data_IF_789645973495
#
_entry.id   IF_789645973495
#
_cell.length_a   1.000
_cell.length_b   1.000
_cell.length_c   1.000
_cell.angle_alpha   90.00
_cell.angle_beta   90.00
_cell.angle_gamma   90.00
#
_symmetry.space_group_name_H-M   'P 1'
#
loop_
_entity.id
_entity.type
_entity.pdbx_description
1 polymer ?
#
# COMPACT_ATOMS: atom_id res chain seq x y z
N UNK A 1 39.84 -18.03 -23.60
CA UNK A 1 39.16 -17.25 -23.07
C UNK A 1 37.33 -16.99 -23.41
N UNK A 2 36.91 -17.36 -22.38
CA UNK A 2 35.19 -18.03 -22.34
C UNK A 2 34.26 -16.43 -22.55
N UNK A 3 33.36 -16.07 -23.40
CA UNK A 3 33.03 -14.78 -22.95
C UNK A 3 31.51 -15.32 -22.40
N UNK A 4 31.56 -14.76 -21.37
CA UNK A 4 30.28 -15.17 -20.42
C UNK A 4 28.87 -14.75 -21.34
N UNK A 5 27.91 -16.02 -21.37
CA UNK A 5 26.56 -16.06 -21.84
C UNK A 5 25.64 -14.32 -21.65
N UNK A 6 25.56 -14.00 -22.24
CA UNK A 6 24.62 -12.56 -22.12
C UNK A 6 23.11 -13.56 -21.78
N UNK A 7 23.01 -12.59 -20.30
CA UNK A 7 21.34 -12.88 -20.18
C UNK A 7 20.43 -11.80 -20.15
N UNK A 8 19.56 -12.34 -21.46
CA UNK A 8 18.84 -11.28 -22.13
C UNK A 8 17.45 -11.44 -20.74
N UNK A 9 17.53 -10.77 -19.72
CA UNK A 9 16.32 -9.97 -19.04
C UNK A 9 15.86 -9.84 -19.90
N UNK A 10 14.35 -10.53 -19.92
CA UNK A 10 13.18 -10.36 -20.94
C UNK A 10 12.38 -9.04 -19.90
N UNK A 11 12.10 -8.10 -20.34
CA UNK A 11 11.12 -6.96 -19.13
C UNK A 11 9.67 -7.54 -19.25
N UNK A 12 9.79 -8.50 -17.85
CA UNK A 12 8.29 -8.77 -17.45
C UNK A 12 6.96 -7.80 -17.08
N UNK A 13 6.29 -6.95 -17.97
CA UNK A 13 5.12 -6.22 -17.27
C UNK A 13 4.01 -6.78 -16.98
N UNK A 14 3.99 -6.45 -15.92
CA UNK A 14 2.80 -7.07 -14.49
C UNK A 14 1.68 -6.51 -14.17
N UNK A 15 0.68 -6.15 -14.77
CA UNK A 15 -0.71 -5.09 -13.95
C UNK A 15 -0.65 -5.93 -12.32
N UNK A 16 -0.34 -5.32 -11.44
CA UNK A 16 -0.11 -5.86 -9.44
C UNK A 16 -1.73 -5.82 -9.04
N UNK A 17 -2.07 -4.42 -9.42
CA UNK A 17 -3.45 -3.65 -9.39
C UNK A 17 -4.03 -3.27 -10.76
N UNK A 18 -4.95 -4.01 -11.00
CA UNK A 18 -5.75 -3.69 -12.66
C UNK A 18 -7.27 -3.25 -11.66
N UNK A 19 -7.77 -2.11 -12.76
CA UNK A 19 -8.85 -1.46 -12.16
C UNK A 19 -10.47 -2.08 -12.97
N UNK A 20 -11.37 -2.61 -11.90
CA UNK A 20 -12.67 -3.07 -12.44
C UNK A 20 -12.03 -4.37 -11.91
N UNK A 21 -11.06 -5.16 -11.30
CA UNK A 21 -10.59 -5.76 -10.02
C UNK A 21 -11.02 -5.57 -8.81
N UNK A 22 -11.06 -6.95 -8.20
CA UNK A 22 -10.92 -7.17 -6.80
C UNK A 22 -12.08 -6.30 -6.09
N UNK A 23 -12.84 -5.92 -6.52
CA UNK A 23 -14.12 -4.87 -5.76
C UNK A 23 -13.98 -3.16 -6.24
N UNK A 24 -12.97 -2.77 -6.66
CA UNK A 24 -12.27 -1.63 -6.79
C UNK A 24 -12.41 -1.06 -8.47
N UNK A 25 -12.85 0.28 -8.89
CA UNK A 25 -13.00 0.93 -10.04
C UNK A 25 -11.07 1.16 -10.64
N UNK A 26 -10.51 1.35 -9.87
CA UNK A 26 -9.04 1.67 -10.19
C UNK A 26 -8.10 1.47 -8.81
N UNK A 27 -6.82 1.68 -8.89
CA UNK A 27 -5.65 1.73 -7.94
C UNK A 27 -4.76 3.28 -8.11
N UNK A 28 -4.92 3.85 -6.99
CA UNK A 28 -3.22 4.99 -7.45
C UNK A 28 -2.68 4.89 -6.63
N UNK A 29 -1.47 5.30 -6.86
CA UNK A 29 -0.55 6.20 -5.42
C UNK A 29 0.26 4.57 -5.14
N UNK A 30 0.68 3.84 -5.85
CA UNK A 30 1.38 2.32 -5.80
C UNK A 30 2.91 2.76 -4.94
N UNK A 31 2.54 1.92 -3.85
CA UNK A 31 4.34 1.97 -3.02
C UNK A 31 4.78 0.37 -3.00
N UNK A 32 6.18 0.18 -3.32
CA UNK A 32 6.30 -1.49 -3.83
C UNK A 32 7.40 -1.65 -2.56
N UNK A 33 7.63 -2.51 -1.32
CA UNK A 33 9.11 -2.51 -0.98
C UNK A 33 9.35 -4.27 -0.40
N UNK A 34 10.40 -4.45 -0.30
CA UNK A 34 11.40 -5.45 -0.37
C UNK A 34 11.18 -5.69 1.22
N UNK A 35 10.96 -6.68 1.54
CA UNK A 35 11.22 -7.43 2.56
C UNK A 35 12.66 -8.10 3.41
N UNK A 36 12.92 -8.40 4.32
CA UNK A 36 14.11 -8.63 4.76
C UNK A 36 14.08 -9.89 4.26
N UNK A 37 13.59 -11.13 3.68
CA UNK A 37 13.55 -12.42 2.81
C UNK A 37 13.79 -11.82 1.59
N UNK A 38 14.61 -12.00 0.52
CA UNK A 38 14.90 -11.70 -0.75
C UNK A 38 14.21 -12.24 -1.77
N UNK A 39 13.09 -11.60 -2.91
CA UNK A 39 12.51 -12.05 -3.15
C UNK A 39 11.16 -12.35 -2.93
N UNK A 40 10.84 -11.66 -1.71
CA UNK A 40 9.61 -10.97 -0.82
C UNK A 40 9.40 -9.82 -0.63
N UNK A 41 8.18 -9.47 -1.63
CA UNK A 41 7.94 -8.15 -1.80
C UNK A 41 6.32 -8.09 -1.60
N UNK A 42 6.38 -6.56 -0.59
CA UNK A 42 4.57 -6.55 -0.64
C UNK A 42 4.94 -4.89 -1.58
N UNK A 43 3.54 -5.01 -2.02
CA UNK A 43 3.35 -4.25 -2.77
C UNK A 43 1.75 -3.44 -2.50
N UNK A 44 1.41 -1.98 -1.47
CA UNK A 44 0.28 -1.91 -1.12
C UNK A 44 0.25 -0.71 -2.39
N UNK A 45 -1.52 -0.25 -2.28
CA UNK A 45 -1.98 0.61 -3.37
C UNK A 45 -2.91 1.39 -2.59
N UNK A 46 -3.64 2.66 -3.08
CA UNK A 46 -5.03 3.39 -2.73
C UNK A 46 -5.73 2.47 -3.48
N UNK A 47 -6.59 2.12 -3.21
CA UNK A 47 -7.85 1.40 -4.21
C UNK A 47 -9.30 2.66 -3.46
N UNK A 48 -9.72 2.79 -5.22
CA UNK A 48 -10.92 3.30 -5.45
C UNK A 48 -12.12 2.78 -5.60
N UNK A 49 -13.03 2.95 -4.67
CA UNK A 49 -14.26 1.94 -5.01
C UNK A 49 -15.00 2.22 -6.40
N UNK A 50 -15.46 3.54 -6.84
CA UNK A 50 -17.06 3.72 -7.52
C UNK A 50 -15.95 4.49 -8.85
N UNK A 51 -14.94 5.48 -8.30
CA UNK A 51 -14.23 6.36 -9.57
C UNK A 51 -12.67 6.29 -9.28
N UNK A 52 -11.93 7.61 -10.08
CA UNK A 52 -10.38 7.57 -9.50
C UNK A 52 -10.18 8.87 -9.61
N UNK A 53 -10.96 9.66 -8.60
CA UNK A 53 -10.48 11.26 -8.30
C UNK A 53 -9.95 10.78 -6.88
N UNK A 54 -9.23 12.04 -6.72
CA UNK A 54 -8.47 12.51 -5.56
C UNK A 54 -8.97 12.11 -4.43
N UNK A 55 -10.17 11.89 -3.92
CA UNK A 55 -11.27 12.16 -2.89
C UNK A 55 -12.34 10.90 -3.33
N UNK A 56 -13.07 10.22 -2.17
CA UNK A 56 -13.81 9.55 -2.17
C UNK A 56 -13.99 8.43 -1.48
N UNK A 57 -14.70 7.40 -1.75
CA UNK A 57 -14.56 5.93 -0.80
C UNK A 57 -13.50 4.69 -1.08
N UNK A 58 -12.17 5.48 -0.63
CA UNK A 58 -11.26 4.81 -0.82
C UNK A 58 -10.92 3.43 0.30
N UNK A 59 -10.10 2.61 0.17
CA UNK A 59 -9.31 1.81 1.45
C UNK A 59 -7.70 1.78 0.78
N UNK A 60 -7.30 1.49 2.22
CA UNK A 60 -5.65 0.46 1.52
C UNK A 60 -5.33 -0.80 1.21
N UNK A 61 -4.73 -1.18 0.17
CA UNK A 61 -5.02 -2.57 0.00
C UNK A 61 -3.54 -2.75 -0.27
N UNK A 62 -3.15 -4.23 0.22
CA UNK A 62 -1.72 -5.31 -0.29
C UNK A 62 -2.15 -6.15 -1.22
N UNK A 63 -0.83 -6.76 -1.57
CA UNK A 63 -0.98 -8.12 -2.55
C UNK A 63 1.09 -8.35 -1.53
N UNK A 64 1.32 -9.41 -2.02
CA UNK A 64 2.73 -10.11 -1.67
C UNK A 64 3.24 -10.35 -2.54
N UNK A 65 4.66 -11.18 -3.33
CA UNK A 65 5.32 -11.96 -3.62
C UNK A 65 5.86 -12.37 -2.98
N UNK A 66 6.42 -14.15 -3.10
CA UNK A 66 7.82 -14.87 -2.73
C UNK A 66 8.52 -14.98 -3.89
N UNK A 67 8.41 -14.56 -5.00
CA UNK A 67 9.49 -14.98 -6.18
C UNK A 67 9.80 -13.76 -6.81
N UNK A 68 9.95 -13.16 -5.97
CA UNK A 68 10.50 -11.31 -6.88
C UNK A 68 9.61 -11.00 -8.23
N UNK A 69 8.44 -10.79 -7.91
CA UNK A 69 7.42 -10.36 -8.64
C UNK A 69 6.74 -11.06 -9.77
N UNK A 70 7.28 -12.39 -9.58
CA UNK A 70 6.29 -13.40 -11.09
C UNK A 70 5.28 -13.43 -10.96
N UNK A 71 4.56 -13.67 -9.42
CA UNK A 71 3.66 -14.21 -9.44
C UNK A 71 3.17 -13.35 -7.85
N UNK A 72 1.73 -12.98 -7.55
CA UNK A 72 1.30 -12.40 -6.31
C UNK A 72 0.38 -13.07 -5.56
N UNK A 73 -0.08 -12.80 -4.56
CA UNK A 73 -1.15 -12.79 -3.32
C UNK A 73 -2.58 -12.69 -4.59
N UNK A 74 -3.42 -13.02 -3.41
CA UNK A 74 -5.11 -12.40 -3.71
C UNK A 74 -4.95 -11.05 -3.23
N UNK A 75 -5.64 -10.00 -3.24
CA UNK A 75 -5.71 -8.89 -2.57
C UNK A 75 -6.39 -8.80 -1.19
N UNK A 76 -5.11 -8.15 -0.17
CA UNK A 76 -5.70 -7.91 0.89
C UNK A 76 -6.36 -6.51 1.37
N UNK A 77 -7.34 -6.14 1.92
CA UNK A 77 -7.79 -4.99 2.59
C UNK A 77 -7.07 -4.62 3.81
N UNK A 78 -6.16 -3.66 4.29
CA UNK A 78 -5.40 -3.58 4.91
C UNK A 78 -5.97 -2.47 6.54
N UNK A 79 -6.49 -1.12 5.86
CA UNK A 79 -7.57 -0.26 5.92
C UNK A 79 -8.66 0.17 5.66
N UNK A 80 -9.82 0.21 5.98
CA UNK A 80 -11.10 0.54 5.16
C UNK A 80 -11.83 1.12 6.28
N UNK A 81 -12.27 2.57 5.84
CA UNK A 81 -13.44 3.07 6.96
C UNK A 81 -14.98 3.05 5.47
N UNK A 82 -15.20 2.15 4.78
CA UNK A 82 -16.02 3.17 3.48
C UNK A 82 -16.94 1.44 3.88
N UNK A 83 -17.44 1.42 4.40
CA UNK A 83 -19.09 0.35 4.67
C UNK A 83 -20.31 0.94 4.37
N UNK A 84 -21.42 0.06 4.32
CA UNK A 84 -22.56 0.28 4.23
C UNK A 84 -23.01 1.01 5.03
N UNK A 85 -23.69 2.21 4.55
CA UNK A 85 -24.06 3.77 5.60
C UNK A 85 -23.19 4.61 5.77
N UNK A 86 -21.43 4.19 5.90
CA UNK A 86 -20.86 5.15 6.30
C UNK A 86 -20.77 6.54 5.06
N UNK A 87 -20.25 7.73 5.49
CA UNK A 87 -19.69 8.72 4.66
C UNK A 87 -18.69 8.32 3.83
N UNK A 88 -18.31 9.30 2.91
CA UNK A 88 -17.10 9.23 1.98
C UNK A 88 -16.12 9.32 3.10
N UNK A 89 -14.94 8.87 2.99
CA UNK A 89 -13.88 8.58 3.69
C UNK A 89 -13.00 8.21 2.93
N UNK A 90 -11.63 9.65 2.51
CA UNK A 90 -10.73 9.48 1.68
C UNK A 90 -9.42 8.80 2.56
N UNK A 91 -9.16 7.37 2.20
CA UNK A 91 -8.15 6.74 2.79
C UNK A 91 -6.77 6.77 1.68
N UNK A 92 -6.00 7.75 1.87
CA UNK A 92 -4.76 7.88 1.12
C UNK A 92 -3.62 7.49 1.40
N UNK A 93 -2.49 7.79 0.54
CA UNK A 93 -1.38 7.63 0.16
C UNK A 93 -0.36 6.23 1.43
N UNK A 94 -1.19 5.39 0.72
CA UNK A 94 -0.47 3.98 1.85
C UNK A 94 0.97 3.68 1.62
N UNK A 95 1.57 3.38 2.40
CA UNK A 95 3.13 3.96 2.48
C UNK A 95 3.88 3.09 2.94
N UNK A 96 4.23 2.16 2.58
CA UNK A 96 5.41 1.05 3.39
C UNK A 96 6.36 1.01 3.46
N UNK A 97 6.86 1.11 4.59
CA UNK A 97 8.72 1.08 5.11
C UNK A 97 8.83 -0.37 5.56
N UNK A 98 9.83 -1.14 5.29
CA UNK A 98 10.14 -2.67 5.69
C UNK A 98 11.53 -1.68 6.65
N UNK A 99 11.27 -2.35 7.75
CA UNK A 99 12.64 -2.11 9.09
C UNK A 99 13.44 -3.72 8.68
N UNK A 100 14.54 -3.70 8.09
CA UNK A 100 15.28 -4.67 8.02
C UNK A 100 15.89 -4.83 9.12
N UNK A 101 16.00 -4.64 10.44
CA UNK A 101 16.63 -4.91 11.46
C UNK A 101 15.63 -5.46 12.17
N UNK A 102 14.49 -5.32 12.09
CA UNK A 102 13.37 -6.34 13.21
C UNK A 102 12.50 -6.67 12.49
N UNK A 103 12.79 -6.58 10.99
CA UNK A 103 11.73 -7.59 10.29
C UNK A 103 10.17 -7.12 9.96
N UNK A 104 9.98 -5.84 10.85
CA UNK A 104 8.97 -5.32 10.80
C UNK A 104 8.49 -4.56 9.77
N UNK A 105 6.98 -4.43 9.34
CA UNK A 105 6.57 -3.33 8.10
C UNK A 105 5.99 -2.37 8.85
N UNK A 106 5.85 -0.80 8.56
CA UNK A 106 5.87 -0.24 9.11
C UNK A 106 4.87 0.68 7.86
N UNK A 107 3.17 0.64 7.91
CA UNK A 107 2.46 1.62 7.21
C UNK A 107 1.82 2.98 7.47
N UNK A 108 2.41 3.67 7.05
CA UNK A 108 1.54 5.08 6.98
C UNK A 108 0.42 5.26 5.96
N UNK A 109 -0.58 6.00 6.19
CA UNK A 109 -1.98 6.29 5.82
C UNK A 109 -2.66 7.41 5.83
N UNK A 110 -2.70 8.02 4.75
CA UNK A 110 -3.32 9.40 5.56
C UNK A 110 -5.23 9.18 5.41
N UNK A 111 -5.97 9.81 6.36
CA UNK A 111 -7.17 9.70 6.37
C UNK A 111 -7.69 10.92 6.15
N UNK A 112 -9.07 11.26 5.03
CA UNK A 112 -9.44 12.40 4.79
C UNK A 112 -8.26 14.23 4.83
N UNK A 113 -7.13 13.72 4.21
CA UNK A 113 -6.10 14.67 3.89
C UNK A 113 -5.50 15.10 5.19
N UNK A 114 -6.19 14.85 6.61
CA UNK A 114 -5.77 15.54 8.01
C UNK A 114 -5.07 14.76 9.00
N UNK A 115 -5.36 13.45 9.06
CA UNK A 115 -4.84 12.23 10.14
C UNK A 115 -3.90 11.39 9.68
N UNK A 116 -3.17 11.68 9.73
CA UNK A 116 -1.70 10.56 9.76
C UNK A 116 -2.19 8.99 10.58
N UNK A 117 -2.29 8.09 9.85
CA UNK A 117 -2.45 6.49 10.58
C UNK A 117 -1.10 5.80 10.65
N UNK A 118 -0.27 5.09 11.97
CA UNK A 118 0.95 4.62 11.52
C UNK A 118 0.32 3.29 11.51
N UNK A 119 0.37 1.80 11.07
CA UNK A 119 0.13 0.44 11.23
C UNK A 119 1.40 0.04 11.36
N UNK A 120 1.25 -1.30 11.80
CA UNK A 120 2.64 -1.86 12.40
C UNK A 120 2.41 -3.45 11.62
N UNK A 121 3.05 -4.46 10.92
CA UNK A 121 2.92 -5.52 11.17
C UNK A 121 4.51 -6.50 11.10
N UNK A 122 4.37 -7.65 11.90
CA UNK A 122 5.32 -8.56 12.69
C UNK A 122 5.71 -9.82 11.72
N UNK A 123 4.58 -9.51 10.66
CA UNK A 123 4.20 -11.10 9.87
C UNK A 123 4.60 -11.16 8.51
N UNK A 124 5.47 -9.71 7.76
CA UNK A 124 5.97 -9.52 6.71
C UNK A 124 4.35 -9.05 5.89
N UNK A 125 3.51 -8.06 6.81
CA UNK A 125 2.41 -7.60 5.98
C UNK A 125 1.30 -8.55 5.23
N UNK A 126 1.42 -9.69 6.22
CA UNK A 126 0.01 -10.21 6.26
C UNK A 126 -1.24 -9.93 6.98
N UNK A 127 -1.00 -9.74 8.36
CA UNK A 127 -1.58 -8.97 9.47
C UNK A 127 -1.09 -7.50 9.95
N UNK A 128 -1.98 -6.59 10.41
CA UNK A 128 -1.83 -5.72 10.80
C UNK A 128 -2.01 -5.02 11.61
N UNK A 129 -1.19 -4.42 13.10
CA UNK A 129 -1.86 -4.22 14.30
C UNK A 129 -3.27 -2.90 14.26
N UNK A 130 -3.42 -2.71 15.76
CA UNK A 130 -4.37 -1.16 15.27
C UNK A 130 -3.49 -0.09 15.27
N UNK A 131 -4.00 0.86 14.51
CA UNK A 131 -3.66 1.72 13.92
C UNK A 131 -3.41 3.23 15.09
N UNK A 132 -2.46 2.95 15.07
CA UNK A 132 -1.91 4.83 16.04
C UNK A 132 -2.29 6.07 14.97
N UNK A 133 -3.03 7.20 15.82
CA UNK A 133 -2.99 8.12 15.23
C UNK A 133 -1.84 9.02 15.34
N UNK A 134 -0.98 9.37 14.43
CA UNK A 134 0.33 10.01 14.99
C UNK A 134 0.17 11.49 13.70
N UNK A 135 -0.81 12.16 13.99
CA UNK A 135 -1.18 13.23 13.20
C UNK A 135 -0.35 14.58 14.25
N UNK A 136 -0.60 14.35 15.66
CA UNK A 136 -0.22 15.62 16.18
C UNK A 136 1.38 15.23 16.17
N UNK A 137 1.81 14.26 16.03
CA UNK A 137 3.55 14.06 16.27
C UNK A 137 4.18 14.37 14.87
N UNK A 138 3.63 13.84 13.54
CA UNK A 138 4.21 14.40 12.58
C UNK A 138 3.34 15.69 11.72
N UNK A 139 2.67 16.16 12.32
CA UNK A 139 2.41 17.41 11.32
C UNK A 139 2.20 18.40 12.15
N UNK A 140 2.99 19.31 11.75
CA UNK A 140 3.22 20.93 12.97
C UNK A 140 2.20 21.57 12.80
N UNK A 141 1.93 22.45 14.20
CA UNK A 141 0.74 23.26 14.57
C UNK A 141 0.57 24.04 13.66
N UNK A 142 -0.58 24.39 13.14
CA UNK A 142 -1.30 25.21 12.12
C UNK A 142 -1.09 24.99 10.69
N UNK A 143 -0.83 23.33 10.47
CA UNK A 143 -0.77 22.94 9.34
C UNK A 143 -2.39 22.42 8.93
N UNK A 144 -2.94 22.23 7.40
CA UNK A 144 -3.99 21.77 7.22
C UNK A 144 -4.39 21.26 5.97
N UNK A 145 -5.19 20.49 5.86
CA UNK A 145 -5.13 20.11 4.08
C UNK A 145 -5.43 21.23 3.69
N UNK A 146 -4.93 20.75 2.14
CA UNK A 146 -5.00 21.78 1.25
C UNK A 146 -6.13 21.42 0.27
N UNK A 147 -7.02 20.05 0.38
CA UNK A 147 -8.43 19.74 -0.20
C UNK A 147 -9.58 19.93 1.90
N UNK A 148 -10.19 20.59 1.20
CA UNK A 148 -11.90 20.77 2.12
C UNK A 148 -12.67 19.83 2.12
#
# INVERSE_FOLDING_TARGET
MLVPPLFIFALVDRDVFAGGKDGYYCYRLPNLVQLPTPGHLLAVAQAHKYDCFDGGWMDAVAKSSNDNGKTWSEQRVIYSMSHEGTRNVTIGTPTAVADLQTGAVHLFVSVDFKAIMLFRSDDGGMTWGSPRNMTESLVPAGWGPVYT
#
